data_IF_976713680554
#
_entry.id   IF_976713680554
#
_cell.length_a   1.000
_cell.length_b   1.000
_cell.length_c   1.000
_cell.angle_alpha   90.00
_cell.angle_beta   90.00
_cell.angle_gamma   90.00
#
_symmetry.space_group_name_H-M   'P 1'
#
loop_
_entity.id
_entity.type
_entity.pdbx_description
1 polymer ?
#
# COMPACT_ATOMS: atom_id res chain seq x y z
N UNK A 1 -1.05 24.94 27.08
CA UNK A 1 -0.46 23.76 27.33
C UNK A 1 -0.67 24.60 29.29
N UNK A 2 -0.59 23.02 29.99
CA UNK A 2 -1.21 23.29 31.19
C UNK A 2 0.55 23.51 32.30
N UNK A 3 0.37 24.82 32.31
CA UNK A 3 2.03 25.03 33.63
C UNK A 3 1.81 24.68 35.36
N UNK A 4 2.21 23.06 35.64
CA UNK A 4 2.10 22.74 36.58
C UNK A 4 3.28 23.62 37.74
N UNK A 5 3.42 23.10 38.79
CA UNK A 5 4.10 23.71 39.72
C UNK A 5 5.12 22.06 39.59
N UNK A 6 6.59 22.40 40.25
CA UNK A 6 7.38 21.19 40.29
C UNK A 6 7.17 20.43 40.91
N UNK A 7 6.71 20.30 41.88
CA UNK A 7 5.93 19.46 43.19
C UNK A 7 4.90 18.55 42.16
N UNK A 8 3.95 18.97 41.71
CA UNK A 8 2.72 18.96 41.06
C UNK A 8 3.16 17.98 39.72
N UNK A 9 4.39 18.77 39.10
CA UNK A 9 4.58 17.76 37.94
C UNK A 9 5.49 16.94 38.41
N UNK A 10 6.15 16.38 39.36
CA UNK A 10 6.54 15.08 39.46
C UNK A 10 6.21 13.87 39.88
N UNK A 11 4.65 14.50 40.92
CA UNK A 11 3.77 13.03 41.40
C UNK A 11 3.06 12.64 39.95
N UNK A 12 2.84 13.61 38.77
CA UNK A 12 1.70 13.78 37.12
C UNK A 12 3.67 12.96 36.50
N UNK A 13 4.32 12.87 36.80
CA UNK A 13 5.04 12.28 35.94
C UNK A 13 5.58 10.77 36.27
N UNK A 14 5.46 11.08 37.94
CA UNK A 14 5.41 9.55 38.57
C UNK A 14 4.09 8.54 38.71
N UNK A 15 3.44 9.16 38.45
CA UNK A 15 1.78 8.85 38.18
C UNK A 15 1.46 8.57 36.39
N UNK A 16 1.85 9.25 35.52
CA UNK A 16 2.20 8.86 34.27
C UNK A 16 3.41 7.77 33.74
N UNK A 17 4.52 7.51 34.20
CA UNK A 17 5.71 6.77 33.68
C UNK A 17 6.36 7.75 32.63
N UNK A 18 6.01 9.20 32.27
CA UNK A 18 6.62 9.88 31.24
C UNK A 18 6.84 10.96 31.35
N UNK A 19 8.22 11.29 31.37
CA UNK A 19 8.73 12.41 31.46
C UNK A 19 9.58 13.11 30.55
N UNK A 20 8.60 13.89 29.86
CA UNK A 20 9.47 14.63 28.32
C UNK A 20 9.62 16.09 29.02
N UNK A 21 11.06 16.64 29.27
CA UNK A 21 11.50 17.61 29.27
C UNK A 21 12.13 18.45 27.63
N UNK A 22 11.52 19.52 27.29
CA UNK A 22 12.27 20.16 26.16
C UNK A 22 13.19 21.26 26.71
N UNK A 23 14.28 20.96 26.43
CA UNK A 23 15.29 22.14 26.43
C UNK A 23 15.21 23.08 25.63
N UNK A 24 14.99 24.46 25.17
CA UNK A 24 14.90 25.75 24.37
C UNK A 24 16.42 26.20 24.75
N UNK A 25 17.06 26.37 23.94
CA UNK A 25 18.50 27.44 23.61
C UNK A 25 17.97 28.81 23.14
N UNK A 26 17.62 29.84 24.04
CA UNK A 26 17.37 31.36 23.80
C UNK A 26 19.24 32.06 22.47
N UNK A 27 19.86 31.10 22.95
CA UNK A 27 21.22 32.11 22.13
C UNK A 27 21.27 31.55 20.50
N UNK A 28 20.68 30.43 20.28
CA UNK A 28 20.56 30.33 18.91
C UNK A 28 21.65 29.36 18.63
N UNK A 29 22.18 28.31 19.42
CA UNK A 29 23.83 27.65 18.96
C UNK A 29 23.56 26.56 17.41
N UNK A 30 24.69 26.71 16.86
CA UNK A 30 25.11 25.68 16.25
C UNK A 30 25.15 24.33 16.24
N UNK A 31 24.98 22.98 15.46
CA UNK A 31 24.74 21.79 15.71
C UNK A 31 26.09 21.00 16.75
N UNK A 32 27.13 21.90 16.20
CA UNK A 32 28.33 21.22 17.07
C UNK A 32 28.39 21.33 18.48
N UNK A 33 27.59 23.12 19.14
CA UNK A 33 27.40 23.35 20.29
C UNK A 33 26.46 23.21 20.97
N UNK A 34 25.36 22.70 20.02
CA UNK A 34 24.17 21.57 20.36
C UNK A 34 24.81 20.31 21.37
N UNK A 35 25.57 19.66 20.76
CA UNK A 35 26.20 18.24 20.71
C UNK A 35 26.73 18.44 21.96
N UNK A 36 27.86 19.10 21.78
CA UNK A 36 28.06 19.53 22.96
C UNK A 36 27.56 20.31 24.55
N UNK A 37 26.99 20.90 24.37
CA UNK A 37 25.83 20.80 25.12
C UNK A 37 24.95 19.99 25.51
N UNK A 38 24.88 19.20 25.04
CA UNK A 38 23.89 17.92 24.97
C UNK A 38 24.89 16.70 26.07
N UNK A 39 25.72 16.46 25.45
CA UNK A 39 26.62 15.60 26.42
C UNK A 39 27.43 16.11 27.72
N UNK A 40 26.81 17.45 27.95
CA UNK A 40 27.20 18.15 29.15
C UNK A 40 25.88 17.99 29.82
N UNK A 41 24.75 17.94 29.18
CA UNK A 41 23.82 17.79 30.09
C UNK A 41 23.04 16.62 30.57
N UNK A 42 23.71 15.64 29.91
CA UNK A 42 24.19 14.02 30.05
C UNK A 42 25.04 13.44 30.82
N UNK A 43 25.90 13.97 30.87
CA UNK A 43 26.76 14.24 32.49
C UNK A 43 26.29 14.32 33.73
N UNK A 44 26.16 15.54 33.76
CA UNK A 44 24.91 16.36 35.05
C UNK A 44 24.07 15.52 35.62
N UNK A 45 23.44 14.57 34.37
CA UNK A 45 21.99 14.09 34.68
C UNK A 45 22.22 12.93 34.39
N UNK A 46 23.14 11.94 34.69
CA UNK A 46 22.88 10.52 33.92
C UNK A 46 21.70 9.89 34.30
N UNK A 47 20.47 9.82 35.05
CA UNK A 47 19.03 9.68 35.01
C UNK A 47 18.88 8.98 33.80
N UNK A 48 18.62 10.18 33.39
CA UNK A 48 18.20 10.74 31.78
C UNK A 48 18.79 9.99 30.74
N UNK A 49 18.23 8.66 30.32
CA UNK A 49 18.87 7.49 29.28
C UNK A 49 18.55 7.86 27.93
N UNK A 50 17.67 8.84 27.45
CA UNK A 50 16.72 9.42 26.43
C UNK A 50 17.10 10.64 26.26
N UNK A 51 18.13 11.62 25.68
CA UNK A 51 18.68 12.77 25.60
C UNK A 51 18.50 12.91 24.24
N UNK A 52 18.10 13.32 23.26
CA UNK A 52 17.81 13.66 21.68
C UNK A 52 17.90 14.86 21.33
N UNK A 53 18.74 15.46 20.28
CA UNK A 53 18.55 16.73 19.39
C UNK A 53 17.24 16.23 18.47
N UNK A 54 16.45 17.87 18.73
CA UNK A 54 15.56 18.34 17.43
C UNK A 54 15.55 17.37 16.06
N UNK A 55 16.84 17.33 16.15
CA UNK A 55 17.47 16.87 14.53
C UNK A 55 16.99 15.56 14.43
N UNK A 56 17.64 14.70 15.85
CA UNK A 56 17.59 13.39 15.81
C UNK A 56 16.04 12.93 15.69
N UNK A 57 15.15 13.49 16.84
CA UNK A 57 13.96 13.05 16.28
C UNK A 57 13.61 13.22 15.28
N UNK A 58 13.93 14.46 14.18
CA UNK A 58 13.14 14.61 13.08
C UNK A 58 14.04 13.59 12.30
N UNK A 59 14.74 13.30 11.98
CA UNK A 59 15.49 12.11 11.08
C UNK A 59 15.16 11.12 11.69
N UNK A 60 14.88 10.35 12.56
CA UNK A 60 14.08 9.23 13.03
C UNK A 60 12.57 8.79 12.63
N UNK A 61 12.00 9.93 12.62
CA UNK A 61 10.78 10.13 12.04
C UNK A 61 10.64 10.38 10.60
N UNK A 62 11.91 10.61 10.09
CA UNK A 62 11.90 10.47 8.79
C UNK A 62 12.13 9.09 7.87
N UNK A 63 13.31 8.30 8.51
CA UNK A 63 13.97 7.16 8.95
C UNK A 63 12.30 6.29 8.89
N UNK A 64 11.49 6.41 9.71
CA UNK A 64 10.17 6.21 9.57
C UNK A 64 9.02 6.21 8.48
N UNK A 65 9.27 7.19 8.05
CA UNK A 65 8.46 7.45 6.74
C UNK A 65 9.23 6.83 5.83
N UNK A 66 10.27 6.61 5.45
CA UNK A 66 11.31 5.96 4.37
C UNK A 66 10.81 4.05 4.29
N UNK A 67 10.84 3.89 5.59
CA UNK A 67 10.68 2.72 6.12
C UNK A 67 8.67 2.23 5.65
N UNK A 68 7.77 2.84 5.82
CA UNK A 68 6.48 2.86 5.13
C UNK A 68 6.42 2.73 4.00
N UNK A 69 7.34 3.79 2.98
CA UNK A 69 7.32 4.33 1.70
C UNK A 69 7.79 2.94 1.14
N UNK A 70 8.74 2.48 1.33
CA UNK A 70 9.77 0.81 1.11
C UNK A 70 8.09 -0.10 1.55
N UNK A 71 7.98 -0.34 2.66
CA UNK A 71 6.61 -0.97 2.77
C UNK A 71 5.54 -1.03 1.90
N UNK A 72 5.11 -0.20 1.87
CA UNK A 72 3.63 0.30 0.27
C UNK A 72 4.36 -0.19 -0.50
N UNK A 73 5.39 0.26 -1.33
CA UNK A 73 6.30 -0.41 -2.71
C UNK A 73 6.35 -1.88 -2.41
N UNK A 74 6.14 -2.56 -1.54
CA UNK A 74 6.37 -4.38 -1.60
C UNK A 74 5.08 -4.57 -1.53
N UNK A 75 4.30 -4.13 -0.93
CA UNK A 75 2.58 -4.41 -1.08
C UNK A 75 2.21 -3.93 -2.41
N UNK A 76 2.60 -3.09 -2.93
CA UNK A 76 2.24 -2.71 -4.13
C UNK A 76 2.54 -4.10 -5.54
N UNK A 77 3.77 -4.13 -5.75
CA UNK A 77 4.63 -4.91 -6.12
C UNK A 77 4.09 -6.25 -5.81
N UNK A 78 4.01 -6.77 -4.43
CA UNK A 78 3.13 -8.27 -4.55
C UNK A 78 1.57 -8.51 -4.81
N UNK A 79 0.78 -7.12 -4.64
CA UNK A 79 -0.99 -7.27 -5.29
C UNK A 79 -0.74 -7.35 -6.74
N UNK A 80 0.30 -6.63 -7.08
CA UNK A 80 0.37 -6.57 -8.85
C UNK A 80 0.59 -8.19 -9.42
N UNK A 81 1.93 -9.11 -8.86
CA UNK A 81 2.23 -9.99 -8.82
C UNK A 81 1.00 -11.02 -8.57
N UNK A 82 0.17 -10.99 -7.79
CA UNK A 82 -1.19 -11.84 -7.35
C UNK A 82 -2.05 -11.35 -8.14
N UNK A 83 -2.40 -10.49 -8.70
CA UNK A 83 -3.40 -10.28 -9.72
C UNK A 83 -3.23 -10.62 -10.96
N UNK A 84 -1.48 -10.71 -11.27
CA UNK A 84 -1.22 -11.35 -12.63
C UNK A 84 -1.64 -12.78 -12.67
N UNK A 85 -1.10 -13.14 -10.96
CA UNK A 85 -1.19 -14.62 -11.13
C UNK A 85 -2.66 -15.70 -11.29
N UNK A 86 -3.43 -14.62 -10.60
CA UNK A 86 -5.09 -15.00 -10.41
C UNK A 86 -5.44 -14.53 -11.55
N UNK A 87 -5.27 -13.62 -12.94
CA UNK A 87 -5.61 -13.65 -13.76
C UNK A 87 -5.24 -14.71 -14.83
N UNK A 88 -3.97 -15.01 -14.83
CA UNK A 88 -3.46 -16.24 -15.70
C UNK A 88 -4.12 -17.52 -15.57
N UNK A 89 -4.82 -18.27 -14.31
CA UNK A 89 -4.91 -19.10 -13.56
C UNK A 89 -6.58 -18.81 -13.86
N UNK A 90 -7.32 -18.15 -13.82
CA UNK A 90 -8.50 -17.74 -14.12
C UNK A 90 -8.86 -18.04 -15.68
N UNK A 91 -7.90 -17.92 -16.58
CA UNK A 91 -7.70 -17.04 -17.99
C UNK A 91 -7.84 -18.85 -18.57
N UNK A 92 -6.79 -19.71 -17.83
CA UNK A 92 -6.43 -20.92 -18.51
C UNK A 92 -7.77 -21.74 -18.09
N UNK A 93 -8.62 -21.41 -16.96
CA UNK A 93 -9.54 -22.32 -16.77
C UNK A 93 -10.91 -21.83 -17.47
N UNK A 94 -11.16 -20.50 -17.96
CA UNK A 94 -11.92 -20.11 -19.11
C UNK A 94 -11.59 -20.95 -20.37
N UNK A 95 -10.63 -21.03 -20.75
CA UNK A 95 -10.13 -21.46 -21.93
C UNK A 95 -10.34 -22.83 -21.71
N UNK A 96 -10.23 -23.59 -20.92
CA UNK A 96 -10.35 -25.16 -20.70
C UNK A 96 -11.63 -25.30 -21.04
N UNK A 97 -12.58 -24.42 -19.87
CA UNK A 97 -14.13 -24.69 -20.28
C UNK A 97 -14.46 -24.16 -21.54
N UNK A 98 -14.02 -23.50 -22.41
CA UNK A 98 -14.77 -22.58 -23.40
C UNK A 98 -13.86 -23.79 -24.58
N UNK A 99 -13.24 -24.66 -24.71
CA UNK A 99 -11.94 -25.17 -25.72
C UNK A 99 -13.04 -25.51 -26.56
N UNK A 100 -14.52 -26.27 -26.83
CA UNK A 100 -15.55 -25.97 -27.85
C UNK A 100 -15.86 -25.48 -28.49
N UNK A 101 -16.15 -24.02 -27.84
CA UNK A 101 -16.24 -22.80 -28.61
C UNK A 101 -15.60 -22.38 -29.32
N UNK A 102 -13.89 -22.04 -28.42
CA UNK A 102 -13.09 -21.65 -29.82
C UNK A 102 -12.45 -22.54 -30.81
N UNK A 103 -13.04 -23.70 -30.63
CA UNK A 103 -12.32 -24.98 -31.87
C UNK A 103 -13.88 -24.69 -32.96
N UNK A 104 -14.95 -24.55 -32.29
CA UNK A 104 -16.16 -23.90 -33.44
C UNK A 104 -15.84 -22.69 -34.02
N UNK A 105 -15.71 -21.75 -33.02
CA UNK A 105 -14.72 -20.35 -33.59
C UNK A 105 -13.82 -20.54 -34.60
N UNK A 106 -12.83 -21.44 -34.69
CA UNK A 106 -11.64 -21.45 -35.54
C UNK A 106 -12.15 -22.58 -36.81
N UNK A 107 -13.61 -23.26 -36.49
CA UNK A 107 -13.56 -24.10 -37.66
C UNK A 107 -14.69 -22.87 -38.82
N UNK A 108 -15.20 -21.72 -38.18
CA UNK A 108 -16.09 -20.88 -38.89
C UNK A 108 -15.26 -19.82 -39.94
N UNK A 109 -13.23 -19.98 -39.68
CA UNK A 109 -12.71 -19.04 -40.00
C UNK A 109 -12.79 -18.04 -39.20
N UNK A 110 -12.56 -17.76 -38.14
CA UNK A 110 -11.99 -16.67 -37.10
C UNK A 110 -10.95 -16.75 -36.69
N UNK A 111 -10.35 -15.53 -37.41
CA UNK A 111 -8.25 -15.39 -36.99
C UNK A 111 -8.24 -15.11 -35.40
N UNK A 112 -7.30 -15.97 -35.20
CA UNK A 112 -6.77 -16.28 -33.81
C UNK A 112 -6.53 -15.27 -32.77
N UNK A 113 -6.10 -13.95 -33.76
CA UNK A 113 -6.30 -12.63 -32.98
C UNK A 113 -7.38 -11.86 -32.35
N UNK A 114 -8.92 -12.25 -33.19
CA UNK A 114 -9.78 -12.01 -32.72
C UNK A 114 -10.02 -12.61 -31.57
N UNK A 115 -10.03 -14.24 -31.28
CA UNK A 115 -9.99 -14.86 -30.39
C UNK A 115 -8.81 -14.19 -28.95
N UNK A 116 -7.94 -13.68 -28.91
CA UNK A 116 -7.28 -12.81 -27.62
C UNK A 116 -7.49 -12.08 -27.60
N UNK A 117 -8.16 -11.06 -28.44
CA UNK A 117 -8.57 -9.24 -28.11
C UNK A 117 -10.33 -10.23 -27.72
N UNK A 118 -11.03 -10.82 -27.77
CA UNK A 118 -12.08 -11.21 -27.18
C UNK A 118 -12.04 -11.94 -25.43
N UNK A 119 -11.11 -12.34 -25.14
CA UNK A 119 -10.47 -13.12 -23.77
C UNK A 119 -9.79 -11.64 -23.30
N UNK A 120 -9.06 -10.63 -23.72
CA UNK A 120 -8.43 -9.65 -23.27
C UNK A 120 -9.63 -8.90 -23.04
N UNK A 121 -10.49 -8.36 -23.84
CA UNK A 121 -11.33 -7.72 -23.83
C UNK A 121 -12.63 -7.77 -22.58
N UNK A 122 -12.80 -9.28 -21.97
CA UNK A 122 -13.33 -9.58 -21.37
C UNK A 122 -13.02 -9.43 -19.66
N UNK A 123 -11.74 -9.07 -19.65
CA UNK A 123 -10.82 -8.93 -18.45
C UNK A 123 -10.80 -7.80 -18.15
N UNK A 124 -10.66 -6.86 -19.48
CA UNK A 124 -10.23 -4.96 -19.09
C UNK A 124 -11.82 -4.73 -18.87
N UNK A 125 -13.28 -5.48 -18.80
CA UNK A 125 -14.34 -4.87 -18.96
C UNK A 125 -14.47 -5.08 -17.18
N UNK A 126 -14.14 -6.66 -16.70
CA UNK A 126 -14.34 -6.94 -15.47
C UNK A 126 -13.30 -6.44 -14.47
N UNK A 127 -12.66 -5.96 -14.84
CA UNK A 127 -11.42 -4.88 -14.50
C UNK A 127 -11.68 -3.31 -13.78
N UNK A 128 -12.18 -3.13 -15.05
CA UNK A 128 -12.87 -1.49 -14.88
C UNK A 128 -14.16 -1.52 -14.12
N UNK A 129 -14.84 -2.83 -14.04
CA UNK A 129 -16.17 -2.55 -12.90
C UNK A 129 -15.80 -3.05 -11.37
N UNK A 130 -14.43 -3.90 -11.69
CA UNK A 130 -13.58 -4.45 -10.32
C UNK A 130 -13.23 -3.11 -9.69
N UNK A 131 -12.61 -2.13 -10.58
CA UNK A 131 -11.89 -1.00 -10.40
C UNK A 131 -12.27 0.11 -9.42
N UNK A 132 -13.85 0.18 -10.28
CA UNK A 132 -14.89 1.20 -9.92
C UNK A 132 -15.38 0.63 -8.34
N UNK A 133 -15.77 -0.17 -7.95
CA UNK A 133 -16.19 -0.89 -6.95
C UNK A 133 -15.33 -0.64 -6.03
N UNK A 134 -13.87 -1.22 -6.00
CA UNK A 134 -12.49 -1.01 -5.09
C UNK A 134 -12.41 0.73 -4.64
N UNK A 135 -12.94 1.74 -5.55
CA UNK A 135 -12.77 2.78 -5.52
C UNK A 135 -13.34 3.70 -4.60
N UNK A 136 -14.61 2.72 -5.09
CA UNK A 136 -16.05 3.42 -3.82
C UNK A 136 -15.74 2.85 -2.43
N UNK A 137 -15.40 1.60 -2.12
CA UNK A 137 -14.90 1.33 -1.59
C UNK A 137 -13.64 1.59 -0.35
N UNK A 138 -12.41 2.09 -1.35
CA UNK A 138 -11.22 2.27 -0.58
C UNK A 138 -11.03 3.18 0.62
N UNK A 139 -11.86 4.35 0.81
CA UNK A 139 -11.91 4.89 1.87
C UNK A 139 -12.43 4.74 2.88
N UNK A 140 -13.48 4.02 3.07
CA UNK A 140 -14.51 3.56 4.10
C UNK A 140 -13.96 2.22 4.04
N UNK A 141 -13.32 1.51 4.22
CA UNK A 141 -12.46 0.51 4.23
C UNK A 141 -10.71 0.50 4.89
N UNK A 142 -10.40 1.63 4.55
CA UNK A 142 -9.38 2.65 4.96
C UNK A 142 -9.27 2.95 6.71
N UNK A 143 -10.62 3.65 6.81
CA UNK A 143 -10.99 3.75 7.74
C UNK A 143 -11.43 2.88 9.06
N UNK A 144 -12.12 2.21 8.82
CA UNK A 144 -12.44 0.40 8.95
C UNK A 144 -11.71 0.00 9.81
N UNK A 145 -10.50 0.28 8.97
CA UNK A 145 -8.83 -0.96 9.29
C UNK A 145 -8.16 -0.28 9.78
N UNK A 146 -8.69 1.21 9.82
CA UNK A 146 -7.09 2.17 10.28
C UNK A 146 -7.13 2.89 11.89
N UNK A 147 -8.42 3.27 11.52
CA UNK A 147 -9.07 4.11 12.74
C UNK A 147 -8.82 3.35 14.14
N UNK A 148 -9.11 1.83 14.11
CA UNK A 148 -9.25 1.42 15.80
C UNK A 148 -7.33 1.33 16.21
N UNK A 149 -6.48 1.45 15.20
CA UNK A 149 -5.10 1.30 15.75
C UNK A 149 -5.12 1.74 16.31
N UNK A 150 -5.23 3.17 15.57
CA UNK A 150 -4.72 4.46 16.11
C UNK A 150 -5.53 4.98 17.56
N UNK A 151 -6.75 4.43 17.48
CA UNK A 151 -7.26 4.85 19.04
C UNK A 151 -6.79 3.75 20.08
N UNK A 152 -6.25 2.76 19.66
CA UNK A 152 -5.53 1.62 20.77
C UNK A 152 -3.95 2.19 20.86
N UNK A 153 -3.39 3.49 19.87
CA UNK A 153 -2.36 4.21 20.28
C UNK A 153 -2.43 5.48 21.09
N UNK A 154 -3.87 5.03 21.59
CA UNK A 154 -4.43 6.44 22.63
C UNK A 154 -4.19 8.18 21.69
N UNK A 155 -4.52 7.71 20.65
CA UNK A 155 -4.92 9.03 19.34
C UNK A 155 -6.31 9.35 19.64
N UNK A 156 -7.12 10.30 20.16
CA UNK A 156 -8.43 10.25 20.17
C UNK A 156 -8.63 11.30 19.23
N UNK A 157 -7.32 11.87 18.72
CA UNK A 157 -7.89 12.76 17.66
C UNK A 157 -8.32 12.09 16.40
N UNK A 158 -9.26 12.78 15.20
CA UNK A 158 -9.53 12.06 13.99
C UNK A 158 -7.81 12.14 13.16
N UNK A 159 -8.06 11.10 12.10
CA UNK A 159 -7.13 11.08 11.58
C UNK A 159 -6.98 11.63 10.14
N UNK A 160 -6.50 12.83 9.62
CA UNK A 160 -6.41 13.48 8.95
C UNK A 160 -5.67 12.55 7.42
N UNK A 161 -6.41 12.07 6.36
CA UNK A 161 -5.53 10.91 5.30
C UNK A 161 -4.84 11.93 4.68
N UNK A 162 -3.70 12.38 4.76
CA UNK A 162 -3.43 12.87 3.15
C UNK A 162 -3.16 12.25 2.01
N UNK A 163 -4.19 12.19 1.29
CA UNK A 163 -4.16 11.14 -0.01
C UNK A 163 -3.45 12.22 -1.04
N UNK A 164 -2.66 11.35 -2.05
CA UNK A 164 -2.22 12.07 -2.99
C UNK A 164 -3.81 11.15 -4.27
N UNK A 165 -4.41 11.45 -4.85
CA UNK A 165 -5.36 11.65 -5.69
C UNK A 165 -5.12 11.02 -6.71
N UNK A 166 -3.65 11.81 -7.41
CA UNK A 166 -3.24 10.98 -8.25
C UNK A 166 -2.77 9.42 -8.76
N UNK A 167 -2.28 9.28 -7.55
CA UNK A 167 -1.58 7.86 -7.46
C UNK A 167 -2.39 7.05 -7.21
N UNK A 168 -3.81 7.46 -6.28
CA UNK A 168 -4.39 6.46 -5.64
C UNK A 168 -5.90 6.28 -6.82
N UNK A 169 -6.44 7.18 -7.91
CA UNK A 169 -7.44 7.23 -8.52
C UNK A 169 -7.27 6.87 -9.72
N UNK A 170 -6.05 6.75 -10.43
CA UNK A 170 -5.21 7.24 -11.86
C UNK A 170 -4.18 5.90 -11.82
N UNK A 171 -2.97 6.28 -11.24
CA UNK A 171 -2.01 5.59 -11.28
C UNK A 171 -2.08 4.22 -10.62
N UNK A 172 -2.46 3.88 -9.45
CA UNK A 172 -2.77 2.84 -9.35
C UNK A 172 -3.53 1.52 -9.87
N UNK A 173 -5.30 2.09 -10.44
CA UNK A 173 -6.08 1.35 -11.07
C UNK A 173 -5.80 1.33 -12.82
N UNK A 174 -4.59 2.04 -12.95
CA UNK A 174 -4.54 2.08 -14.59
C UNK A 174 -3.44 0.53 -14.67
N UNK A 175 -2.73 0.82 -13.18
CA UNK A 175 -1.57 -0.32 -13.73
C UNK A 175 -1.94 -1.76 -13.37
N UNK A 176 -2.53 -1.99 -12.70
CA UNK A 176 -3.43 -2.92 -12.02
C UNK A 176 -4.55 -3.66 -13.71
N UNK A 177 -5.15 -2.60 -13.94
CA UNK A 177 -6.21 -2.51 -15.59
C UNK A 177 -4.90 -3.14 -16.61
N UNK A 178 -4.03 -2.81 -16.76
CA UNK A 178 -2.74 -2.98 -17.55
C UNK A 178 -2.59 -4.76 -17.51
N UNK A 179 -1.88 -4.61 -16.05
CA UNK A 179 -1.45 -5.85 -15.96
C UNK A 179 -2.63 -6.87 -16.20
N UNK A 180 -3.23 -6.98 -15.83
CA UNK A 180 -5.08 -8.01 -15.75
C UNK A 180 -4.95 -8.28 -16.70
N UNK A 181 -5.04 -6.88 -18.04
CA UNK A 181 -5.14 -7.39 -19.58
C UNK A 181 -4.36 -7.63 -20.08
N UNK A 182 -3.25 -7.47 -19.87
CA UNK A 182 -2.04 -8.02 -20.43
C UNK A 182 -1.82 -9.37 -20.11
N UNK A 183 -1.84 -9.78 -18.94
CA UNK A 183 -1.84 -11.31 -18.52
C UNK A 183 -2.78 -11.95 -19.35
N UNK A 184 -3.97 -11.69 -19.29
CA UNK A 184 -5.05 -12.39 -20.10
C UNK A 184 -5.24 -12.40 -21.38
N UNK A 185 -4.20 -11.27 -22.00
CA UNK A 185 -3.73 -11.44 -23.59
C UNK A 185 -3.11 -12.30 -23.52
N UNK A 186 -1.74 -12.09 -22.84
CA UNK A 186 -0.29 -13.03 -22.97
C UNK A 186 -0.86 -14.74 -22.85
N UNK A 187 -1.94 -15.22 -21.80
CA UNK A 187 -2.41 -15.85 -21.76
C UNK A 187 -3.42 -16.74 -22.55
N UNK A 188 -4.27 -16.01 -23.57
CA UNK A 188 -4.93 -16.27 -24.54
C UNK A 188 -4.25 -16.54 -25.75
N UNK A 189 -3.02 -16.66 -25.56
CA UNK A 189 -2.22 -17.04 -26.68
C UNK A 189 -2.25 -18.68 -26.56
N UNK A 190 -2.24 -19.13 -25.74
CA UNK A 190 -2.72 -20.57 -25.21
C UNK A 190 -3.33 -21.25 -26.35
N UNK A 191 -4.24 -20.40 -26.68
CA UNK A 191 -5.55 -20.49 -27.30
C UNK A 191 -5.03 -21.66 -29.13
N UNK A 192 -3.55 -20.78 -29.01
CA UNK A 192 -3.71 -21.22 -30.14
C UNK A 192 -3.15 -22.87 -30.38
N UNK A 193 -2.73 -23.28 -29.38
CA UNK A 193 -2.81 -25.20 -29.33
C UNK A 193 -4.04 -25.85 -29.68
N UNK A 194 -5.47 -24.58 -29.59
CA UNK A 194 -6.61 -25.59 -29.88
C UNK A 194 -6.73 -26.19 -31.55
N UNK A 195 -7.03 -27.12 -31.88
CA UNK A 195 -7.47 -27.14 -33.15
C UNK A 195 -8.65 -27.56 -33.60
N UNK A 196 -9.55 -26.91 -34.53
CA UNK A 196 -10.76 -27.34 -35.24
C UNK A 196 -11.34 -28.56 -35.29
N UNK A 197 -10.11 -29.46 -35.19
CA UNK A 197 -10.40 -30.78 -34.72
C UNK A 197 -11.09 -31.15 -33.64
N UNK A 198 -10.62 -30.33 -32.78
CA UNK A 198 -11.46 -31.00 -31.47
C UNK A 198 -12.86 -30.12 -30.95
N UNK A 199 -13.86 -29.66 -31.90
CA UNK A 199 -14.96 -29.55 -31.77
C UNK A 199 -15.55 -30.91 -31.79
N UNK A 200 -14.92 -32.66 -32.00
CA UNK A 200 -15.60 -33.58 -31.24
C UNK A 200 -15.52 -33.67 -29.90
N UNK A 201 -15.27 -33.14 -29.23
CA UNK A 201 -15.06 -33.56 -27.42
C UNK A 201 -16.26 -32.87 -26.86
N UNK A 202 -17.16 -32.35 -27.57
CA UNK A 202 -17.86 -31.41 -27.12
C UNK A 202 -19.72 -32.23 -26.53
N UNK A 203 -19.35 -33.30 -25.43
CA UNK A 203 -20.11 -33.84 -24.47
C UNK A 203 -19.90 -33.50 -22.97
#
# INVERSE_FOLDING_TARGET
GIRLHSDEYINYAQATGYINTQIMFTDNPDSEEINWRMEEIQRIFPEYENIETCAETVKDMVGVADTLASVKSLIVILTIILAALITVLMERSFIAKEQGEIALMKAVGTRNGKIYAYHALRFLFVGIIAIFIGEMFAMPLTHLCIDPIFKMMGMELAVDYVINPVEMYLIFPIVILATTTVSAFLTSIYTRKIKSSDTANIE
#
